data_IF_905811705875
#
_entry.id   IF_905811705875
#
_cell.length_a   1.000
_cell.length_b   1.000
_cell.length_c   1.000
_cell.angle_alpha   90.00
_cell.angle_beta   90.00
_cell.angle_gamma   90.00
#
_symmetry.space_group_name_H-M   'P 1'
#
loop_
_entity.id
_entity.type
_entity.pdbx_description
1 polymer ?
#
# COMPACT_ATOMS: atom_id res chain seq x y z
N UNK A 1 10.18 45.06 -3.04
CA UNK A 1 9.89 44.72 -1.45
C UNK A 1 8.70 44.02 -0.96
N UNK A 2 9.25 42.56 -1.30
CA UNK A 2 8.44 41.28 -0.54
C UNK A 2 9.24 40.15 -0.44
N UNK A 3 9.23 40.28 1.12
CA UNK A 3 10.33 39.33 1.28
C UNK A 3 9.47 37.90 1.56
N UNK A 4 9.75 36.60 0.98
CA UNK A 4 9.72 35.29 0.56
C UNK A 4 10.52 34.42 2.38
N UNK A 5 9.66 34.16 2.72
CA UNK A 5 10.29 33.79 4.13
C UNK A 5 9.79 31.96 3.58
N UNK A 6 11.35 31.23 3.67
CA UNK A 6 11.21 29.77 3.65
C UNK A 6 11.38 29.24 5.28
N UNK A 7 10.40 28.88 5.08
CA UNK A 7 10.39 27.49 6.44
C UNK A 7 10.01 26.03 6.03
N UNK A 8 11.14 25.42 6.01
CA UNK A 8 11.37 23.69 5.73
C UNK A 8 12.25 23.83 7.54
N UNK A 9 10.84 23.21 8.34
CA UNK A 9 11.54 22.86 9.58
C UNK A 9 12.10 21.28 9.17
N UNK A 10 12.78 20.84 9.42
CA UNK A 10 13.13 19.26 9.58
C UNK A 10 13.34 18.78 11.36
N UNK A 11 12.51 17.93 11.48
CA UNK A 11 12.78 17.26 12.79
C UNK A 11 12.05 15.99 12.96
N UNK A 12 11.54 15.09 11.36
CA UNK A 12 11.30 13.36 11.70
C UNK A 12 12.65 13.08 13.16
N UNK A 13 12.01 13.20 14.69
CA UNK A 13 13.08 12.94 15.49
C UNK A 13 13.35 11.40 15.58
N UNK A 14 14.62 11.26 15.47
CA UNK A 14 14.63 9.77 15.99
C UNK A 14 14.24 9.40 17.18
N UNK A 15 12.85 8.49 16.75
CA UNK A 15 12.37 7.92 18.15
C UNK A 15 13.42 6.70 18.14
N UNK A 16 14.02 6.52 18.51
CA UNK A 16 14.50 5.54 19.46
C UNK A 16 13.52 4.67 20.29
N UNK A 17 13.85 3.09 20.25
CA UNK A 17 12.77 3.08 20.92
C UNK A 17 12.84 3.14 22.58
N UNK A 18 11.77 3.47 23.66
CA UNK A 18 11.69 3.41 24.93
C UNK A 18 12.74 2.25 25.18
N UNK A 19 14.34 3.19 25.65
CA UNK A 19 14.85 2.27 26.75
C UNK A 19 14.26 1.65 27.42
N UNK A 20 13.83 0.53 27.78
CA UNK A 20 12.94 -0.18 28.76
C UNK A 20 13.73 -0.02 29.92
N UNK A 21 13.45 0.18 31.21
CA UNK A 21 14.26 0.80 32.56
C UNK A 21 14.23 -0.99 32.91
N UNK A 22 15.63 -1.77 32.69
CA UNK A 22 16.02 -2.76 33.22
C UNK A 22 15.82 -2.90 34.77
N UNK A 23 14.90 -3.02 34.56
CA UNK A 23 13.58 -3.44 36.26
C UNK A 23 14.66 -4.59 36.68
N UNK A 24 15.64 -4.14 36.76
CA UNK A 24 17.33 -4.93 38.45
C UNK A 24 15.75 -5.43 39.29
N UNK A 25 15.49 -7.03 39.11
CA UNK A 25 14.99 -7.24 40.52
C UNK A 25 16.84 -7.38 40.92
N UNK A 26 17.25 -5.84 41.86
CA UNK A 26 18.07 -6.46 42.97
C UNK A 26 17.76 -8.05 43.72
N UNK A 27 19.16 -8.67 43.56
CA UNK A 27 18.69 -9.96 44.56
C UNK A 27 18.61 -9.16 45.61
N UNK A 28 17.80 -9.15 46.38
CA UNK A 28 17.47 -8.38 47.65
C UNK A 28 16.96 -9.65 48.25
N UNK A 29 17.79 -10.69 48.73
CA UNK A 29 18.02 -11.28 49.96
C UNK A 29 18.16 -10.27 51.48
N UNK A 30 16.87 -9.53 51.59
CA UNK A 30 16.91 -9.43 52.83
C UNK A 30 15.67 -9.86 52.78
N UNK A 31 16.41 -10.90 54.10
CA UNK A 31 15.83 -11.29 55.34
C UNK A 31 15.03 -10.25 56.18
N UNK A 32 13.97 -10.12 55.46
CA UNK A 32 13.52 -8.55 57.07
C UNK A 32 13.29 -9.42 57.68
N UNK A 33 13.84 -9.02 59.40
CA UNK A 33 13.45 -9.66 60.42
C UNK A 33 12.41 -9.49 61.35
N UNK A 34 11.18 -8.86 60.33
CA UNK A 34 9.66 -8.01 60.49
C UNK A 34 9.22 -8.67 59.66
N UNK A 35 8.01 -9.48 60.59
CA UNK A 35 6.72 -10.20 59.91
C UNK A 35 5.86 -9.81 58.70
N UNK A 36 6.72 -8.64 57.71
CA UNK A 36 5.69 -8.36 56.32
C UNK A 36 5.47 -9.57 55.45
N UNK A 37 4.43 -8.71 54.43
CA UNK A 37 4.25 -9.83 53.25
C UNK A 37 5.46 -9.68 52.17
N UNK A 38 6.08 -11.09 51.69
CA UNK A 38 6.95 -10.52 50.27
C UNK A 38 6.72 -9.76 49.35
N UNK A 39 7.21 -9.03 49.35
CA UNK A 39 7.29 -7.78 48.52
C UNK A 39 6.60 -8.34 46.68
N UNK A 40 7.13 -8.84 46.31
CA UNK A 40 6.28 -9.58 44.88
C UNK A 40 4.91 -9.79 45.28
N UNK A 41 4.25 -10.11 46.35
CA UNK A 41 2.65 -10.16 46.84
C UNK A 41 2.14 -9.40 46.57
N UNK A 42 2.74 -8.28 47.32
CA UNK A 42 1.63 -6.61 47.18
C UNK A 42 1.29 -6.15 46.21
N UNK A 43 2.14 -6.68 45.02
CA UNK A 43 2.42 -5.59 43.52
C UNK A 43 0.88 -6.74 43.18
N UNK A 44 0.04 -7.81 43.38
CA UNK A 44 -0.46 -8.41 42.82
C UNK A 44 -1.72 -8.01 42.99
N UNK A 45 -3.22 -7.88 41.79
CA UNK A 45 -4.36 -7.75 41.94
C UNK A 45 -4.97 -9.52 42.17
N UNK A 46 -6.71 -8.67 42.93
CA UNK A 46 -6.95 -9.61 43.59
C UNK A 46 -7.14 -11.41 42.42
N UNK A 47 -7.71 -11.32 41.06
CA UNK A 47 -7.21 -12.30 40.32
C UNK A 47 -6.16 -12.77 40.12
N UNK A 48 -4.62 -12.12 40.12
CA UNK A 48 -3.64 -12.82 40.13
C UNK A 48 -3.08 -13.37 41.30
N UNK A 49 -3.62 -12.90 42.87
CA UNK A 49 -3.19 -13.49 44.04
C UNK A 49 -4.02 -14.68 44.16
N UNK A 50 -5.39 -14.93 43.63
CA UNK A 50 -6.15 -16.03 43.17
C UNK A 50 -5.54 -17.29 42.31
N UNK A 51 -4.96 -16.61 41.48
CA UNK A 51 -4.21 -17.66 40.37
C UNK A 51 -3.09 -18.01 41.29
N UNK A 52 -2.16 -16.85 41.79
CA UNK A 52 -1.10 -17.31 42.28
C UNK A 52 -1.59 -18.67 43.72
N UNK A 53 -2.60 -18.59 44.14
CA UNK A 53 -2.60 -19.29 45.23
C UNK A 53 -3.05 -20.85 44.64
N UNK A 54 -3.82 -20.80 43.52
CA UNK A 54 -3.98 -22.09 42.83
C UNK A 54 -2.82 -22.43 42.35
N UNK A 55 -1.94 -21.78 41.71
CA UNK A 55 -0.60 -22.37 40.89
C UNK A 55 -0.13 -23.04 42.19
N UNK A 56 0.41 -22.34 43.40
CA UNK A 56 0.92 -23.12 44.40
C UNK A 56 0.48 -24.71 44.73
N UNK A 57 -0.57 -24.55 45.33
CA UNK A 57 -1.04 -25.21 45.53
C UNK A 57 -1.76 -26.72 45.04
N UNK A 58 -1.63 -26.75 43.59
CA UNK A 58 -1.64 -27.54 42.61
C UNK A 58 -0.15 -28.08 42.51
N UNK A 59 1.01 -27.45 42.62
CA UNK A 59 2.10 -28.02 42.24
C UNK A 59 2.99 -28.30 43.63
N UNK A 60 3.03 -27.66 45.15
CA UNK A 60 3.22 -27.79 46.42
C UNK A 60 3.71 -29.10 46.55
N UNK A 61 4.92 -29.85 47.18
CA UNK A 61 4.96 -31.00 47.32
C UNK A 61 3.81 -31.66 48.18
N UNK A 62 3.58 -32.91 48.36
CA UNK A 62 2.27 -33.26 49.53
C UNK A 62 2.97 -33.23 51.18
N UNK A 63 4.43 -33.47 51.31
CA UNK A 63 4.67 -33.40 52.42
C UNK A 63 4.68 -32.19 53.25
N UNK A 64 4.62 -30.76 52.53
CA UNK A 64 4.28 -29.48 53.04
C UNK A 64 2.57 -29.10 52.83
N UNK A 65 2.26 -30.01 51.97
CA UNK A 65 0.53 -29.90 52.07
C UNK A 65 -0.03 -30.28 53.10
N UNK A 66 0.01 -31.23 53.95
CA UNK A 66 -0.74 -31.42 54.79
C UNK A 66 -1.38 -30.55 56.25
N UNK A 67 -2.14 -30.17 55.92
CA UNK A 67 -3.07 -28.99 56.47
C UNK A 67 -3.14 -27.87 55.91
N UNK A 68 -2.22 -27.31 54.94
CA UNK A 68 -2.05 -25.74 54.27
C UNK A 68 -2.91 -25.63 52.87
N UNK A 69 -3.29 -27.07 52.41
CA UNK A 69 -3.88 -26.97 50.69
C UNK A 69 -5.37 -26.45 50.90
N UNK A 70 -5.96 -26.76 51.81
CA UNK A 70 -7.32 -26.69 51.75
C UNK A 70 -7.73 -24.86 52.47
N UNK A 71 -6.95 -24.69 53.64
CA UNK A 71 -6.96 -23.32 54.52
C UNK A 71 -6.51 -22.12 53.17
N UNK A 72 -5.72 -22.54 52.69
CA UNK A 72 -5.08 -21.64 51.26
C UNK A 72 -5.98 -21.06 50.87
N UNK A 73 -6.87 -22.21 49.92
CA UNK A 73 -7.88 -21.97 48.85
C UNK A 73 -8.90 -21.26 49.47
N UNK A 74 -9.48 -21.02 50.60
CA UNK A 74 -10.26 -20.60 51.51
C UNK A 74 -10.02 -19.42 51.98
N UNK A 75 -8.55 -18.96 52.17
CA UNK A 75 -8.06 -17.72 52.44
C UNK A 75 -6.56 -17.16 52.14
N UNK A 76 -6.79 -16.36 50.86
CA UNK A 76 -5.52 -16.15 50.43
C UNK A 76 -4.76 -15.34 51.33
N UNK A 77 -5.48 -14.68 52.51
CA UNK A 77 -4.15 -13.98 53.31
C UNK A 77 -3.12 -15.02 54.03
N UNK A 78 -3.70 -16.77 54.17
CA UNK A 78 -2.75 -17.16 54.48
C UNK A 78 -1.91 -17.92 53.22
N UNK A 79 -1.86 -17.30 52.00
CA UNK A 79 -1.06 -17.65 51.02
C UNK A 79 0.21 -17.03 50.99
N UNK A 80 0.53 -16.26 52.37
CA UNK A 80 1.85 -15.23 52.95
C UNK A 80 2.54 -16.06 53.31
N UNK A 81 2.21 -17.38 54.63
CA UNK A 81 2.09 -17.92 55.52
C UNK A 81 2.64 -19.38 54.44
N UNK A 82 2.24 -19.89 53.71
CA UNK A 82 2.67 -20.47 52.45
C UNK A 82 3.69 -20.42 52.07
N UNK A 83 3.65 -19.27 51.78
CA UNK A 83 5.03 -19.01 50.71
C UNK A 83 6.45 -19.08 51.75
N UNK A 84 6.11 -18.06 53.25
CA UNK A 84 7.17 -17.95 53.93
C UNK A 84 7.88 -19.46 54.43
N UNK A 85 6.26 -20.78 54.40
CA UNK A 85 7.22 -22.16 54.88
C UNK A 85 7.76 -22.50 53.39
N UNK A 86 7.30 -21.93 52.29
CA UNK A 86 7.97 -22.55 51.06
C UNK A 86 9.45 -21.55 50.86
N UNK A 87 10.00 -21.05 51.47
CA UNK A 87 11.21 -20.04 51.12
C UNK A 87 12.43 -20.65 52.26
N UNK A 88 11.54 -21.40 53.07
CA UNK A 88 12.73 -22.07 53.82
C UNK A 88 13.16 -23.72 53.17
N UNK A 89 12.10 -24.18 52.26
CA UNK A 89 12.64 -25.47 51.59
C UNK A 89 13.46 -24.97 50.28
N UNK A 90 14.36 -26.05 50.00
CA UNK A 90 14.79 -25.60 48.29
C UNK A 90 14.48 -26.00 47.47
N UNK A 91 13.32 -26.95 47.63
CA UNK A 91 12.10 -27.12 46.49
C UNK A 91 11.22 -26.01 46.24
N UNK A 92 10.70 -25.45 47.75
CA UNK A 92 9.47 -24.24 47.75
C UNK A 92 10.17 -22.88 46.92
N UNK A 93 11.63 -22.49 46.94
CA UNK A 93 12.26 -21.69 46.91
C UNK A 93 12.37 -21.69 44.85
N UNK A 94 12.46 -22.63 44.36
CA UNK A 94 12.49 -23.48 42.80
C UNK A 94 11.09 -22.77 42.26
N UNK A 95 10.16 -23.50 42.91
CA UNK A 95 8.57 -23.63 42.80
C UNK A 95 7.96 -21.84 42.56
N UNK A 96 8.26 -21.01 44.05
CA UNK A 96 8.22 -19.64 43.73
C UNK A 96 8.76 -19.01 42.59
N UNK A 97 9.98 -19.74 42.24
CA UNK A 97 10.79 -18.74 40.89
C UNK A 97 9.38 -19.34 39.75
N UNK A 98 8.95 -20.25 39.14
CA UNK A 98 8.71 -21.28 38.37
C UNK A 98 7.03 -19.93 38.22
N UNK A 99 7.04 -19.94 39.84
CA UNK A 99 5.32 -19.02 39.55
C UNK A 99 5.03 -17.96 39.44
N UNK A 100 6.37 -17.15 39.94
CA UNK A 100 6.71 -15.69 39.28
C UNK A 100 7.08 -15.51 37.74
N UNK A 101 7.56 -16.24 37.13
CA UNK A 101 7.77 -16.20 36.07
C UNK A 101 6.57 -16.53 35.01
N UNK A 102 6.04 -17.44 35.42
CA UNK A 102 4.81 -17.90 34.95
C UNK A 102 3.73 -16.48 34.62
N UNK A 103 3.69 -16.48 35.62
CA UNK A 103 2.74 -14.62 36.30
C UNK A 103 3.13 -13.64 35.26
N UNK A 104 4.60 -13.65 34.75
CA UNK A 104 5.21 -12.19 33.80
C UNK A 104 4.84 -13.20 33.10
N UNK A 105 4.63 -14.16 32.18
CA UNK A 105 4.24 -14.42 31.22
C UNK A 105 2.51 -14.44 30.78
N UNK A 106 2.01 -14.34 31.86
CA UNK A 106 0.37 -14.44 32.17
C UNK A 106 0.08 -12.64 31.45
N UNK A 107 0.52 -11.64 32.49
CA UNK A 107 0.89 -10.56 32.38
C UNK A 107 0.95 -9.49 30.74
N UNK A 108 2.40 -10.48 30.21
CA UNK A 108 3.01 -9.77 28.89
C UNK A 108 1.96 -10.49 27.81
N UNK A 109 1.14 -11.34 28.09
CA UNK A 109 0.09 -11.83 27.02
C UNK A 109 -1.46 -11.32 26.95
N UNK A 110 -1.85 -10.50 28.51
CA UNK A 110 -2.72 -9.92 28.69
C UNK A 110 -2.66 -8.64 28.16
N UNK A 111 -1.43 -7.78 28.03
CA UNK A 111 -0.96 -6.99 27.35
C UNK A 111 -1.13 -6.13 26.44
N UNK A 112 -1.36 -7.69 25.60
CA UNK A 112 -1.21 -7.55 24.05
C UNK A 112 -2.26 -7.37 23.63
N UNK A 113 -2.90 -6.45 23.95
CA UNK A 113 -4.36 -5.67 23.70
C UNK A 113 -4.12 -5.55 22.06
N UNK A 114 -4.36 -6.08 20.70
CA UNK A 114 -4.15 -5.68 19.44
C UNK A 114 -2.96 -6.22 18.81
N UNK A 115 -2.44 -7.56 19.61
CA UNK A 115 -1.40 -8.22 19.04
C UNK A 115 -1.66 -9.77 18.96
N UNK A 116 -1.69 -10.25 17.79
CA UNK A 116 -1.93 -11.81 17.42
C UNK A 116 -1.08 -12.46 16.73
N UNK A 117 -0.76 -13.38 18.29
CA UNK A 117 0.45 -14.22 18.01
C UNK A 117 0.72 -15.40 16.62
N UNK A 118 1.41 -15.32 15.69
CA UNK A 118 0.95 -15.99 14.71
C UNK A 118 2.38 -16.95 14.53
N UNK A 119 2.11 -17.99 14.54
CA UNK A 119 3.29 -19.00 14.59
C UNK A 119 2.98 -19.73 12.87
N UNK A 120 4.63 -19.35 12.76
CA UNK A 120 4.64 -20.41 11.14
C UNK A 120 5.74 -20.75 10.74
N UNK A 121 6.41 -22.26 10.16
CA UNK A 121 7.04 -22.75 10.45
C UNK A 121 8.08 -22.26 8.83
N UNK A 122 8.94 -21.53 9.08
CA UNK A 122 10.15 -21.39 7.65
C UNK A 122 10.77 -22.29 7.50
N UNK A 123 11.46 -22.68 6.29
CA UNK A 123 12.77 -23.84 5.58
C UNK A 123 13.67 -22.90 6.66
N UNK A 124 14.88 -22.91 6.75
CA UNK A 124 15.92 -22.66 7.76
C UNK A 124 16.48 -21.33 6.77
N UNK A 125 16.94 -21.82 5.65
CA UNK A 125 17.65 -20.85 4.49
C UNK A 125 16.68 -19.06 4.38
N UNK A 126 15.44 -19.63 4.54
CA UNK A 126 14.33 -18.41 4.45
C UNK A 126 14.46 -17.96 5.90
N UNK A 127 14.80 -18.36 6.94
CA UNK A 127 14.76 -17.84 8.55
C UNK A 127 16.29 -16.86 8.17
N UNK A 128 17.33 -17.49 7.73
CA UNK A 128 18.61 -16.86 7.79
C UNK A 128 18.34 -15.90 7.10
N UNK A 129 17.82 -15.93 5.79
CA UNK A 129 17.68 -14.56 4.94
C UNK A 129 16.88 -13.35 5.82
N UNK A 130 15.74 -13.98 5.91
CA UNK A 130 14.51 -12.64 6.81
C UNK A 130 15.60 -12.00 8.16
N UNK A 131 16.76 -12.28 8.56
CA UNK A 131 17.36 -12.61 9.63
C UNK A 131 18.60 -11.60 9.27
N UNK A 132 19.37 -11.89 8.45
CA UNK A 132 19.93 -11.24 7.52
C UNK A 132 19.39 -9.70 6.91
N UNK A 133 18.36 -9.72 6.50
CA UNK A 133 17.68 -8.91 5.92
C UNK A 133 17.18 -7.76 6.85
N UNK A 134 16.47 -7.99 8.08
CA UNK A 134 16.49 -7.51 9.14
C UNK A 134 17.89 -6.64 9.85
N UNK A 135 19.11 -7.27 9.65
CA UNK A 135 19.85 -7.01 10.48
C UNK A 135 20.64 -5.83 9.54
N UNK A 136 20.55 -5.71 7.89
CA UNK A 136 21.13 -4.71 7.23
C UNK A 136 20.55 -3.73 7.10
N UNK A 137 18.76 -3.64 7.48
CA UNK A 137 17.99 -2.67 7.33
C UNK A 137 17.98 -2.20 9.34
N UNK A 138 18.57 -2.95 9.86
CA UNK A 138 18.67 -2.17 11.23
C UNK A 138 17.49 -2.48 11.71
N UNK A 139 16.56 -3.18 11.25
CA UNK A 139 15.07 -3.32 11.93
C UNK A 139 14.68 -4.73 12.46
N UNK A 140 13.60 -5.18 12.96
CA UNK A 140 13.30 -6.41 13.34
C UNK A 140 12.79 -7.35 11.90
N UNK A 141 12.84 -8.58 11.97
CA UNK A 141 12.09 -9.57 11.09
C UNK A 141 10.50 -9.28 10.96
N UNK A 142 9.86 -9.33 12.51
CA UNK A 142 8.51 -8.57 11.96
C UNK A 142 8.48 -7.41 10.97
N UNK A 143 9.12 -6.06 11.50
CA UNK A 143 9.37 -5.11 10.59
C UNK A 143 9.21 -5.25 8.97
N UNK A 144 10.15 -5.95 8.29
CA UNK A 144 10.38 -6.61 7.44
C UNK A 144 9.64 -7.53 6.72
N UNK A 145 8.55 -7.98 7.39
CA UNK A 145 7.20 -9.06 7.01
C UNK A 145 6.45 -7.57 6.52
N UNK A 146 5.99 -7.03 7.55
CA UNK A 146 4.80 -5.61 7.53
C UNK A 146 5.79 -5.24 6.22
N UNK A 147 6.77 -4.81 5.86
CA UNK A 147 6.68 -4.11 4.59
C UNK A 147 6.57 -4.89 3.62
N UNK A 148 7.23 -6.24 3.33
CA UNK A 148 6.96 -6.78 2.47
C UNK A 148 5.34 -6.83 2.41
N UNK A 149 4.63 -6.80 3.47
CA UNK A 149 3.09 -7.59 3.07
C UNK A 149 2.74 -5.64 2.46
N UNK A 150 3.30 -4.42 2.80
CA UNK A 150 2.57 -3.83 1.92
C UNK A 150 2.77 -3.62 0.75
N UNK A 151 4.66 -3.70 0.91
CA UNK A 151 4.69 -3.58 -0.75
C UNK A 151 3.81 -4.60 -1.96
N UNK A 152 3.21 -6.19 -1.07
CA UNK A 152 3.09 -6.85 -2.17
C UNK A 152 1.73 -6.52 -2.77
N UNK A 153 0.88 -5.36 -1.80
CA UNK A 153 -0.46 -5.17 -1.46
C UNK A 153 -0.51 -3.90 -2.72
N UNK A 154 0.33 -2.82 -2.65
CA UNK A 154 0.75 -1.64 -3.42
C UNK A 154 0.85 -2.09 -4.69
N UNK A 155 1.96 -2.85 -4.60
CA UNK A 155 1.63 -3.76 -6.37
C UNK A 155 1.45 -3.91 -7.01
N UNK A 156 0.09 -5.03 -6.00
CA UNK A 156 -1.19 -5.44 -6.76
C UNK A 156 -1.85 -4.48 -6.74
N UNK A 157 -2.30 -3.13 -6.17
CA UNK A 157 -2.83 -2.17 -7.00
C UNK A 157 -2.96 -1.31 -7.70
N UNK A 158 -1.42 -0.91 -7.72
CA UNK A 158 -0.91 -0.39 -9.09
C UNK A 158 -1.15 -0.98 -9.94
N UNK A 159 -0.94 -2.42 -10.26
CA UNK A 159 -0.84 -3.23 -11.25
C UNK A 159 -2.39 -3.18 -12.06
N UNK A 160 -3.50 -3.14 -10.74
CA UNK A 160 -5.04 -3.02 -10.94
C UNK A 160 -5.39 -1.70 -11.47
N UNK A 161 -5.10 -0.52 -11.21
CA UNK A 161 -4.74 0.59 -11.64
C UNK A 161 -4.22 0.94 -13.17
N UNK A 162 -3.54 0.10 -13.30
CA UNK A 162 -2.52 0.09 -14.88
C UNK A 162 -3.07 -0.50 -15.89
N UNK A 163 -4.15 -1.57 -15.06
CA UNK A 163 -4.96 -1.84 -16.40
C UNK A 163 -6.36 -0.93 -16.53
N UNK A 164 -6.68 -0.76 -15.65
CA UNK A 164 -8.03 0.32 -15.49
C UNK A 164 -7.50 1.69 -16.34
N UNK A 165 -6.52 2.14 -16.63
CA UNK A 165 -5.99 3.35 -17.07
C UNK A 165 -5.72 2.85 -19.01
N UNK A 166 -5.20 1.74 -18.84
CA UNK A 166 -5.19 1.04 -19.96
C UNK A 166 -5.92 0.78 -21.14
N UNK A 167 -7.29 0.06 -20.05
CA UNK A 167 -8.66 0.24 -20.47
C UNK A 167 -8.77 1.40 -20.68
N UNK A 168 -9.39 2.28 -20.25
CA UNK A 168 -9.68 3.80 -20.68
C UNK A 168 -9.22 4.50 -21.85
N UNK A 169 -7.61 4.38 -21.77
CA UNK A 169 -7.03 4.80 -22.95
C UNK A 169 -7.43 4.19 -24.38
N UNK A 170 -7.21 2.89 -24.06
CA UNK A 170 -7.90 1.91 -25.40
C UNK A 170 -8.92 2.76 -25.83
N UNK A 171 -10.26 2.80 -24.61
CA UNK A 171 -11.59 3.68 -25.11
C UNK A 171 -11.55 4.46 -25.58
N UNK A 172 -11.03 5.87 -24.98
CA UNK A 172 -10.49 6.96 -25.15
C UNK A 172 -9.97 7.13 -27.00
N UNK A 173 -9.08 6.39 -26.67
CA UNK A 173 -8.55 5.72 -28.71
C UNK A 173 -9.52 5.54 -29.31
N UNK A 174 -10.09 4.31 -29.77
CA UNK A 174 -11.27 3.54 -30.58
C UNK A 174 -12.79 5.23 -30.32
N UNK A 175 -12.57 5.91 -29.69
CA UNK A 175 -13.72 6.57 -29.88
C UNK A 175 -13.41 7.67 -29.85
N UNK A 176 -12.12 7.66 -30.68
CA UNK A 176 -11.81 9.47 -31.24
C UNK A 176 -11.53 8.90 -32.39
N UNK A 177 -10.56 7.66 -32.60
CA UNK A 177 -10.64 7.35 -34.00
C UNK A 177 -12.39 7.45 -34.98
N UNK A 178 -13.39 6.62 -34.10
CA UNK A 178 -14.30 6.44 -34.87
C UNK A 178 -14.75 7.88 -35.05
N UNK A 179 -15.09 8.85 -34.08
CA UNK A 179 -15.54 10.20 -34.55
C UNK A 179 -14.46 10.91 -36.07
N UNK A 180 -12.93 10.78 -35.42
CA UNK A 180 -12.03 11.22 -37.16
C UNK A 180 -12.99 10.80 -38.35
N UNK A 181 -13.23 9.26 -38.21
CA UNK A 181 -13.98 8.59 -39.75
C UNK A 181 -15.48 9.16 -39.69
N UNK A 182 -16.09 9.40 -39.22
CA UNK A 182 -17.40 9.70 -39.08
C UNK A 182 -17.14 11.44 -39.53
N UNK A 183 -16.49 12.28 -39.43
CA UNK A 183 -15.80 13.79 -39.68
C UNK A 183 -15.32 13.52 -41.05
N UNK A 184 -14.77 12.92 -41.02
CA UNK A 184 -13.83 12.55 -42.72
C UNK A 184 -15.09 12.06 -43.96
N UNK A 185 -15.87 10.89 -43.16
CA UNK A 185 -17.58 10.51 -44.23
C UNK A 185 -17.73 11.91 -44.63
N UNK A 186 -18.32 12.43 -44.04
CA UNK A 186 -19.48 14.29 -43.81
C UNK A 186 -18.68 14.66 -44.96
N UNK A 187 -17.56 15.19 -44.85
CA UNK A 187 -16.46 15.71 -45.34
C UNK A 187 -16.63 15.54 -47.01
N UNK A 188 -16.30 14.19 -46.83
CA UNK A 188 -16.52 13.80 -48.37
C UNK A 188 -17.73 14.19 -49.06
N UNK A 189 -18.77 13.27 -48.28
CA UNK A 189 -19.83 13.60 -49.03
C UNK A 189 -20.18 15.10 -49.18
N UNK A 190 -19.76 16.05 -48.25
CA UNK A 190 -20.06 17.57 -48.71
C UNK A 190 -19.25 17.67 -50.21
N UNK A 191 -17.64 17.53 -49.88
CA UNK A 191 -17.03 17.46 -51.00
C UNK A 191 -17.64 16.72 -52.61
N UNK A 192 -18.42 15.37 -52.48
CA UNK A 192 -18.69 15.23 -53.67
C UNK A 192 -20.07 16.18 -54.38
N UNK A 193 -20.69 16.04 -53.26
CA UNK A 193 -21.96 17.24 -53.39
C UNK A 193 -21.46 18.76 -54.42
N UNK A 194 -20.37 19.38 -54.14
CA UNK A 194 -19.81 20.55 -54.39
C UNK A 194 -19.26 20.21 -56.12
N UNK A 195 -18.39 18.87 -56.14
CA UNK A 195 -18.22 18.36 -57.05
C UNK A 195 -19.30 18.24 -58.22
N UNK A 196 -20.65 17.21 -57.79
CA UNK A 196 -21.47 17.27 -58.68
C UNK A 196 -22.01 18.69 -59.03
N UNK A 197 -22.17 19.08 -58.33
CA UNK A 197 -22.59 21.11 -58.51
C UNK A 197 -21.81 21.51 -59.23
N UNK A 198 -20.75 21.21 -59.05
CA UNK A 198 -19.59 22.06 -60.64
C UNK A 198 -19.78 21.31 -62.48
N UNK A 199 -19.68 19.65 -61.85
CA UNK A 199 -20.19 18.79 -63.12
C UNK A 199 -21.37 19.46 -63.92
N UNK A 200 -22.93 19.63 -62.79
CA UNK A 200 -23.88 19.97 -63.44
C UNK A 200 -23.89 21.77 -63.98
N UNK A 201 -23.04 22.52 -63.50
CA UNK A 201 -22.91 23.76 -64.04
C UNK A 201 -21.85 23.83 -65.22
N UNK A 202 -21.14 22.85 -65.54
CA UNK A 202 -20.02 22.68 -66.40
C UNK A 202 -20.90 22.21 -67.78
N UNK A 203 -21.45 21.15 -67.05
CA UNK A 203 -22.73 20.64 -68.57
C UNK A 203 -23.56 21.54 -69.11
N UNK A 204 -24.27 22.44 -68.07
CA UNK A 204 -25.11 23.27 -68.45
C UNK A 204 -24.59 24.68 -69.50
N UNK A 205 -23.11 25.39 -69.00
CA UNK A 205 -22.70 25.63 -70.05
C UNK A 205 -21.97 24.77 -71.68
N UNK A 206 -21.94 23.74 -71.40
CA UNK A 206 -21.56 22.86 -72.65
C UNK A 206 -22.73 22.60 -73.46
N UNK A 207 -23.99 23.05 -73.04
CA UNK A 207 -25.12 22.91 -73.84
C UNK A 207 -25.55 24.56 -74.18
N UNK A 208 -25.13 25.04 -73.44
CA UNK A 208 -25.69 26.34 -73.55
C UNK A 208 -24.42 27.16 -74.95
N UNK A 209 -23.48 26.58 -75.03
CA UNK A 209 -22.42 27.18 -76.31
C UNK A 209 -22.34 25.72 -77.38
N UNK A 210 -23.69 25.00 -76.71
CA UNK A 210 -23.69 24.14 -78.13
C UNK A 210 -22.67 23.22 -78.66
N UNK A 211 -22.17 22.56 -77.37
CA UNK A 211 -20.83 22.24 -77.43
C UNK A 211 -19.66 22.76 -78.09
N UNK A 212 -19.52 23.63 -78.27
CA UNK A 212 -18.77 24.32 -79.20
C UNK A 212 -18.03 25.34 -78.20
N UNK A 213 -16.32 25.13 -78.33
CA UNK A 213 -15.59 25.47 -77.15
C UNK A 213 -15.81 27.49 -77.71
N UNK A 214 -15.99 28.12 -76.29
CA UNK A 214 -15.86 29.69 -76.37
C UNK A 214 -14.69 29.66 -77.18
N UNK A 215 -14.76 31.18 -78.19
CA UNK A 215 -13.28 31.35 -78.83
C UNK A 215 -13.14 32.26 -78.36
N UNK A 216 -11.98 32.05 -77.44
CA UNK A 216 -11.28 32.66 -76.47
C UNK A 216 -9.79 33.63 -77.13
N UNK A 217 -9.65 34.57 -77.17
CA UNK A 217 -8.20 34.73 -77.85
C UNK A 217 -7.29 34.74 -76.73
N UNK A 218 -6.12 34.10 -77.38
CA UNK A 218 -4.92 33.45 -76.99
C UNK A 218 -4.47 33.76 -75.79
N UNK A 219 -4.75 35.43 -75.41
CA UNK A 219 -4.09 35.63 -74.23
C UNK A 219 -5.35 35.72 -72.92
N UNK A 220 -6.89 35.72 -73.33
CA UNK A 220 -7.69 35.18 -72.55
C UNK A 220 -7.74 33.70 -71.88
N UNK A 221 -7.14 33.01 -73.16
CA UNK A 221 -6.80 31.51 -72.67
C UNK A 221 -6.28 31.38 -71.95
N UNK A 222 -4.48 31.95 -72.11
CA UNK A 222 -3.84 31.87 -71.30
C UNK A 222 -3.87 32.26 -69.90
N UNK A 223 -4.73 33.70 -69.46
CA UNK A 223 -5.03 33.85 -68.25
C UNK A 223 -6.09 33.36 -67.21
N UNK A 224 -7.09 32.39 -68.28
CA UNK A 224 -7.68 31.10 -67.60
C UNK A 224 -7.07 30.24 -66.94
N UNK A 225 -5.80 29.63 -67.98
CA UNK A 225 -5.22 28.44 -67.76
C UNK A 225 -4.33 28.95 -66.72
N UNK A 226 -3.28 29.96 -66.19
CA UNK A 226 -2.79 30.91 -65.35
C UNK A 226 -4.05 30.37 -64.01
N UNK A 227 -5.26 31.18 -64.15
CA UNK A 227 -6.01 31.08 -63.21
C UNK A 227 -6.06 29.85 -62.29
N UNK A 228 -6.55 28.79 -63.22
CA UNK A 228 -6.96 27.35 -62.54
C UNK A 228 -6.04 26.46 -62.20
N UNK A 229 -4.37 27.20 -62.97
CA UNK A 229 -3.32 26.26 -62.77
C UNK A 229 -3.49 26.94 -61.03
N UNK A 230 -3.41 28.22 -60.50
CA UNK A 230 -3.13 28.56 -59.57
C UNK A 230 -3.66 28.25 -58.29
N UNK A 231 -5.14 28.25 -58.41
CA UNK A 231 -6.35 27.47 -57.83
C UNK A 231 -5.80 25.99 -57.73
N UNK A 232 -5.98 24.97 -58.38
CA UNK A 232 -5.15 23.74 -58.16
C UNK A 232 -3.92 23.69 -57.78
N UNK A 233 -3.29 24.39 -57.74
CA UNK A 233 -1.72 24.23 -56.85
C UNK A 233 -2.02 24.61 -55.47
N UNK A 234 -3.09 25.88 -55.08
CA UNK A 234 -3.40 26.21 -53.69
C UNK A 234 -4.33 24.86 -52.83
N UNK A 235 -5.22 24.12 -53.58
CA UNK A 235 -5.93 23.08 -53.29
C UNK A 235 -4.61 21.64 -52.85
N UNK A 236 -3.95 21.52 -53.90
CA UNK A 236 -3.14 20.22 -53.60
C UNK A 236 -2.60 20.55 -53.09
N UNK A 237 -2.02 21.56 -52.14
CA UNK A 237 -1.10 22.33 -51.46
C UNK A 237 -2.00 21.74 -50.03
N UNK A 238 -2.98 22.49 -50.07
CA UNK A 238 -3.56 22.00 -48.76
C UNK A 238 -4.40 20.57 -48.29
N UNK A 239 -4.38 19.70 -49.45
CA UNK A 239 -4.34 18.24 -49.69
C UNK A 239 -3.42 17.36 -48.99
N UNK A 240 -2.04 17.89 -49.38
CA UNK A 240 -0.72 17.82 -49.09
C UNK A 240 -0.68 18.04 -47.80
N UNK A 241 -0.90 18.78 -46.94
CA UNK A 241 -0.65 19.16 -45.66
C UNK A 241 -1.69 18.36 -44.88
N UNK A 242 -2.97 18.11 -45.44
CA UNK A 242 -3.48 17.40 -44.40
C UNK A 242 -3.59 15.96 -44.43
N UNK A 243 -2.76 15.38 -45.36
CA UNK A 243 -2.13 14.17 -45.53
C UNK A 243 -1.16 14.02 -44.67
N UNK A 244 -0.02 15.09 -44.76
CA UNK A 244 1.16 14.83 -43.86
C UNK A 244 0.67 14.81 -42.63
N UNK A 245 -0.45 15.31 -41.95
CA UNK A 245 -0.88 15.54 -40.82
C UNK A 245 -1.63 14.66 -40.44
N UNK A 246 -2.42 13.96 -41.14
CA UNK A 246 -2.93 12.68 -40.67
C UNK A 246 -1.66 11.14 -40.44
N UNK A 247 -0.59 11.40 -41.33
CA UNK A 247 0.46 9.85 -41.48
C UNK A 247 1.30 10.38 -40.29
N UNK A 248 1.58 12.02 -39.78
CA UNK A 248 2.62 12.10 -38.52
C UNK A 248 1.47 11.57 -37.27
N UNK A 249 -0.40 11.79 -37.40
CA UNK A 249 -0.71 11.70 -35.78
C UNK A 249 -1.36 10.09 -35.79
N UNK A 250 -1.12 9.18 -37.25
CA UNK A 250 -1.68 7.59 -37.49
C UNK A 250 -0.48 7.14 -36.89
N UNK A 251 -1.03 5.97 -35.62
CA UNK A 251 0.13 5.37 -35.01
C UNK A 251 0.66 4.29 -36.27
N UNK A 252 1.70 4.30 -36.69
CA UNK A 252 2.48 3.12 -37.32
C UNK A 252 2.54 2.12 -36.39
N UNK A 253 1.97 1.31 -37.52
CA UNK A 253 2.00 -0.40 -37.20
C UNK A 253 3.29 -0.67 -37.50
N UNK A 254 4.06 -1.04 -36.71
CA UNK A 254 5.54 -1.62 -36.67
C UNK A 254 4.90 -2.78 -35.71
#
# INVERSE_FOLDING_TARGET
MIEIQQQRQLSIGSRRPPRWTRLTWKRTTKVSETGGVPGWLNELNGEERAWATNYLVERMPREALAGLAFEVRANPALLIQSIRKLETMAEGVKLIGRARNNLRQKRYRASAKGRATCSFTLPRDTKAKLKGLAKSAGTTETAIIEDLIEEAQQSSQDRKEEKRRGALEKTITRNSSKLAQELNKIRLDATTRHLDACLKRLSGWQVYLNEQAPELSSEQESEANKMAEKRMREIQEAIRAIVAKHEMMSPRNI
#
